data_IF_957912466613
#
_entry.id   IF_957912466613
#
_cell.length_a   1.000
_cell.length_b   1.000
_cell.length_c   1.000
_cell.angle_alpha   90.00
_cell.angle_beta   90.00
_cell.angle_gamma   90.00
#
_symmetry.space_group_name_H-M   'P 1'
#
loop_
_entity.id
_entity.type
_entity.pdbx_description
1 polymer ?
#
# COMPACT_ATOMS: atom_id res chain seq x y z
N UNK A 1 10.74 -14.41 11.61
CA UNK A 1 10.73 -15.76 11.68
C UNK A 1 12.21 -16.09 12.34
N UNK A 2 11.95 -16.81 13.61
CA UNK A 2 13.04 -17.23 14.43
C UNK A 2 13.90 -18.70 14.10
N UNK A 3 14.59 -19.12 13.53
CA UNK A 3 15.16 -20.60 13.11
C UNK A 3 15.89 -21.11 13.98
N UNK A 4 15.53 -22.06 14.58
CA UNK A 4 16.39 -22.66 15.54
C UNK A 4 17.48 -23.51 14.92
N UNK A 5 19.22 -23.05 15.07
CA UNK A 5 20.25 -23.17 13.96
C UNK A 5 20.48 -24.66 14.88
N UNK A 6 20.57 -24.59 15.81
CA UNK A 6 21.14 -26.15 16.78
C UNK A 6 20.02 -26.50 18.27
N UNK A 7 20.21 -27.58 18.34
CA UNK A 7 19.86 -27.90 19.83
C UNK A 7 20.94 -28.80 20.86
N UNK A 8 21.24 -28.44 21.91
CA UNK A 8 22.66 -29.03 22.64
C UNK A 8 21.44 -29.55 24.08
N UNK A 9 22.07 -31.00 23.89
CA UNK A 9 21.51 -31.63 25.04
C UNK A 9 22.04 -30.83 26.69
N UNK A 10 21.05 -30.36 27.87
CA UNK A 10 22.31 -30.01 28.78
C UNK A 10 22.22 -30.98 29.94
N UNK A 11 21.62 -31.71 29.94
CA UNK A 11 21.20 -32.68 31.51
C UNK A 11 19.23 -33.29 31.15
N UNK A 12 19.11 -33.68 32.33
CA UNK A 12 17.78 -34.21 33.07
C UNK A 12 17.36 -32.98 33.86
N UNK A 13 17.06 -32.17 34.13
CA UNK A 13 16.54 -31.73 35.24
C UNK A 13 15.10 -32.32 35.73
N UNK A 14 14.49 -32.61 37.25
CA UNK A 14 13.33 -32.70 37.56
C UNK A 14 12.58 -31.53 37.10
N UNK A 15 11.32 -31.55 36.15
CA UNK A 15 10.26 -30.78 36.28
C UNK A 15 8.74 -30.77 36.76
N UNK A 16 8.65 -29.87 38.02
CA UNK A 16 7.67 -29.86 38.69
C UNK A 16 6.64 -29.64 37.62
N UNK A 17 5.97 -30.47 36.85
CA UNK A 17 4.71 -30.79 36.11
C UNK A 17 3.55 -31.42 37.11
N UNK A 18 2.55 -31.50 37.52
CA UNK A 18 1.79 -32.32 38.45
C UNK A 18 1.23 -33.10 37.22
N UNK A 19 1.84 -34.33 37.71
CA UNK A 19 1.37 -35.25 36.96
C UNK A 19 0.94 -36.06 38.32
N UNK A 20 -0.47 -36.05 37.91
CA UNK A 20 -1.59 -36.98 39.24
C UNK A 20 -1.94 -38.23 38.15
N UNK A 21 -1.94 -39.35 39.21
CA UNK A 21 -1.93 -40.44 39.14
C UNK A 21 -3.50 -41.36 38.63
N UNK A 22 -4.08 -40.54 39.16
CA UNK A 22 -5.38 -41.19 38.70
C UNK A 22 -6.58 -39.46 38.46
N UNK A 23 -7.50 -39.71 38.29
CA UNK A 23 -8.55 -38.80 37.35
C UNK A 23 -9.08 -37.86 38.62
N UNK A 24 -7.74 -36.77 38.78
CA UNK A 24 -8.16 -35.62 40.50
C UNK A 24 -9.32 -34.47 39.41
N UNK A 25 -10.16 -34.47 40.14
CA UNK A 25 -10.74 -32.75 40.00
C UNK A 25 -10.80 -32.36 41.42
N UNK A 26 -9.77 -31.19 40.62
CA UNK A 26 -9.79 -30.31 41.88
C UNK A 26 -10.97 -29.92 42.69
N UNK A 27 -10.79 -30.53 43.94
CA UNK A 27 -11.44 -30.13 44.98
C UNK A 27 -11.23 -28.43 45.57
N UNK A 28 -12.37 -27.39 45.64
CA UNK A 28 -11.53 -26.37 46.44
C UNK A 28 -12.58 -26.34 47.95
N UNK A 29 -11.71 -25.90 48.75
CA UNK A 29 -12.65 -25.76 50.21
C UNK A 29 -13.61 -26.22 50.85
N UNK A 30 -14.75 -25.69 49.60
CA UNK A 30 -15.83 -26.13 50.02
C UNK A 30 -16.48 -27.30 49.08
N UNK A 31 -15.91 -27.93 49.05
CA UNK A 31 -16.76 -29.33 48.06
C UNK A 31 -16.34 -29.25 46.78
N UNK A 32 -16.47 -28.22 46.05
CA UNK A 32 -16.99 -27.85 44.85
C UNK A 32 -15.58 -28.28 44.04
N UNK A 33 -15.99 -28.82 42.38
CA UNK A 33 -14.88 -29.36 41.59
C UNK A 33 -14.66 -28.23 40.63
N UNK A 34 -13.08 -27.51 40.88
CA UNK A 34 -12.71 -26.98 39.39
C UNK A 34 -12.55 -27.32 38.83
N UNK A 35 -13.18 -27.42 38.05
CA UNK A 35 -13.66 -27.66 35.94
C UNK A 35 -13.31 -26.48 35.73
N UNK A 36 -12.69 -26.11 34.86
CA UNK A 36 -12.08 -24.99 33.81
C UNK A 36 -11.35 -23.95 34.25
N UNK A 37 -10.12 -24.11 35.51
CA UNK A 37 -9.64 -23.13 36.04
C UNK A 37 -8.41 -22.79 34.73
N UNK A 38 -8.18 -21.29 35.24
CA UNK A 38 -7.45 -20.96 34.07
C UNK A 38 -5.86 -20.30 34.76
N UNK A 39 -5.34 -20.56 33.67
CA UNK A 39 -3.58 -20.27 34.20
C UNK A 39 -3.67 -18.45 34.33
N UNK A 40 -3.55 -17.86 35.55
CA UNK A 40 -2.97 -17.07 35.92
C UNK A 40 -1.94 -16.04 35.14
N UNK A 41 -0.50 -16.22 34.67
CA UNK A 41 0.31 -16.02 34.12
C UNK A 41 0.16 -16.05 33.14
N UNK A 42 -0.60 -16.75 32.48
CA UNK A 42 -1.20 -16.62 30.67
C UNK A 42 -2.14 -15.86 30.72
N UNK A 43 -3.00 -16.00 31.35
CA UNK A 43 -3.88 -14.71 31.27
C UNK A 43 -3.62 -13.21 31.39
N UNK A 44 -3.10 -12.57 32.58
CA UNK A 44 -1.84 -11.66 33.08
C UNK A 44 -1.22 -11.11 31.56
N UNK A 45 -0.69 -11.81 31.15
CA UNK A 45 0.22 -11.62 29.87
C UNK A 45 -1.15 -10.86 28.79
N UNK A 46 -2.02 -12.19 28.44
CA UNK A 46 -2.34 -11.78 27.14
C UNK A 46 -3.74 -10.14 28.22
N UNK A 47 -4.11 -10.38 28.84
CA UNK A 47 -4.56 -9.60 29.48
C UNK A 47 -3.83 -8.00 28.95
N UNK A 48 -2.54 -7.88 29.54
CA UNK A 48 -1.81 -6.90 29.09
C UNK A 48 -1.62 -6.07 28.03
N UNK A 49 -1.44 -7.26 26.71
CA UNK A 49 -1.46 -6.80 25.20
C UNK A 49 -2.78 -6.11 25.11
N UNK A 50 -3.81 -6.66 25.69
CA UNK A 50 -5.26 -6.52 25.09
C UNK A 50 -5.10 -4.52 26.06
N UNK A 51 -4.80 -4.46 26.90
CA UNK A 51 -4.88 -3.27 27.63
C UNK A 51 -4.63 -2.27 26.75
N UNK A 52 -2.71 -2.95 26.28
CA UNK A 52 -2.35 -1.34 25.42
C UNK A 52 -2.70 -1.49 24.18
N UNK A 53 -3.26 -2.48 22.81
CA UNK A 53 -4.09 -2.17 21.75
C UNK A 53 -5.37 -1.55 22.49
N UNK A 54 -6.11 -1.54 23.80
CA UNK A 54 -7.58 -0.58 23.66
C UNK A 54 -6.97 1.01 24.01
N UNK A 55 -6.17 0.98 24.83
CA UNK A 55 -5.56 2.33 25.47
C UNK A 55 -4.66 2.78 23.88
N UNK A 56 -4.16 2.29 22.87
CA UNK A 56 -3.84 2.50 21.74
C UNK A 56 -4.88 3.28 20.46
N UNK A 57 -5.87 2.27 20.72
CA UNK A 57 -6.61 2.76 20.10
C UNK A 57 -7.85 3.60 20.57
N UNK A 58 -8.17 3.96 21.55
CA UNK A 58 -8.88 5.04 22.09
C UNK A 58 -7.74 6.57 22.26
N UNK A 59 -6.60 6.44 22.79
CA UNK A 59 -5.83 7.47 22.63
C UNK A 59 -5.34 8.23 21.22
N UNK A 60 -4.99 7.51 20.25
CA UNK A 60 -4.46 7.22 18.99
C UNK A 60 -5.11 6.62 17.57
N UNK A 61 -6.95 6.04 17.91
CA UNK A 61 -7.24 6.02 16.97
C UNK A 61 -7.09 6.17 15.72
N UNK A 62 -6.53 7.01 15.13
CA UNK A 62 -6.12 6.72 13.43
C UNK A 62 -4.85 6.64 13.09
N UNK A 63 -3.82 6.64 13.92
CA UNK A 63 -2.08 6.04 13.80
C UNK A 63 -2.60 4.11 13.96
N UNK A 64 -3.76 3.97 15.42
CA UNK A 64 -4.52 2.71 15.32
C UNK A 64 -4.71 1.52 14.26
N UNK A 65 -5.77 2.28 13.43
CA UNK A 65 -6.17 1.83 12.45
C UNK A 65 -5.32 1.75 11.18
N UNK A 66 -4.38 2.85 11.21
CA UNK A 66 -3.66 2.60 9.66
C UNK A 66 -2.67 1.66 10.07
N UNK A 67 -2.36 1.61 11.43
CA UNK A 67 -1.20 0.18 11.59
C UNK A 67 -2.61 -1.14 11.63
N UNK A 68 -3.82 -1.22 11.84
CA UNK A 68 -4.35 -2.69 11.45
C UNK A 68 -4.01 -2.92 9.85
N UNK A 69 -5.14 -1.20 9.27
CA UNK A 69 -5.08 -2.02 8.08
C UNK A 69 -3.84 -2.17 7.14
N UNK A 70 -2.71 -1.73 7.14
CA UNK A 70 -1.29 -2.29 7.29
C UNK A 70 -1.03 -3.64 7.28
N UNK A 71 -1.29 -4.05 9.08
CA UNK A 71 -0.70 -5.53 9.35
C UNK A 71 -1.53 -6.91 8.70
N UNK A 72 -2.72 -6.13 7.87
CA UNK A 72 -3.62 -7.29 7.36
C UNK A 72 -3.96 -6.77 5.69
N UNK A 73 -2.82 -5.52 5.55
CA UNK A 73 -2.78 -5.66 3.62
C UNK A 73 -3.13 -6.67 2.81
N UNK A 74 -2.54 -7.88 3.18
CA UNK A 74 -3.11 -9.72 2.62
C UNK A 74 -4.35 -9.99 2.48
N UNK A 75 -4.70 -9.37 3.18
CA UNK A 75 -6.13 -10.27 3.91
C UNK A 75 -7.41 -8.95 3.40
N UNK A 76 -8.21 -8.85 2.06
CA UNK A 76 -9.26 -8.11 1.55
C UNK A 76 -9.87 -8.09 2.71
N UNK A 77 -10.82 -9.26 3.22
CA UNK A 77 -12.05 -9.26 3.96
C UNK A 77 -11.41 -8.88 5.25
N UNK A 78 -10.42 -8.89 5.76
CA UNK A 78 -10.24 -8.46 7.23
C UNK A 78 -10.01 -6.20 6.79
N UNK A 79 -9.77 -6.41 5.76
CA UNK A 79 -9.20 -4.62 5.34
C UNK A 79 -10.40 -3.98 5.03
N UNK A 80 -11.44 -5.01 4.66
CA UNK A 80 -13.10 -4.19 4.09
C UNK A 80 -13.07 -4.02 5.78
N UNK A 81 -13.30 -4.84 6.54
CA UNK A 81 -13.53 -4.65 8.07
C UNK A 81 -13.06 -3.75 8.49
N UNK A 82 -12.10 -3.77 8.28
CA UNK A 82 -11.42 -2.54 9.36
C UNK A 82 -11.41 -1.18 8.70
N UNK A 83 -11.89 -0.74 7.28
CA UNK A 83 -12.58 0.40 6.91
C UNK A 83 -14.02 0.88 6.96
N UNK A 84 -14.62 -0.34 7.03
CA UNK A 84 -15.86 -0.40 7.84
C UNK A 84 -15.90 0.38 9.68
N UNK A 85 -14.89 0.08 10.08
CA UNK A 85 -14.55 0.51 11.42
C UNK A 85 -13.88 1.50 11.47
N UNK A 86 -13.31 2.23 10.85
CA UNK A 86 -12.59 3.55 9.96
C UNK A 86 -14.11 4.39 10.25
N UNK A 87 -14.91 3.98 9.05
CA UNK A 87 -16.11 4.79 9.23
C UNK A 87 -17.18 5.40 9.83
N UNK A 88 -16.47 4.18 10.77
CA UNK A 88 -18.26 4.15 11.69
C UNK A 88 -17.32 4.57 13.46
N UNK A 89 -16.04 5.30 12.81
CA UNK A 89 -15.40 5.68 13.81
C UNK A 89 -14.67 7.50 13.35
N UNK A 90 -15.92 7.95 12.09
CA UNK A 90 -15.27 9.03 11.79
C UNK A 90 -14.35 9.29 10.93
N UNK A 91 -13.19 8.19 10.58
CA UNK A 91 -12.09 8.01 10.32
C UNK A 91 -12.23 7.94 8.63
N UNK A 92 -11.54 9.05 7.32
CA UNK A 92 -12.06 9.10 6.56
C UNK A 92 -10.64 8.33 6.15
N UNK A 93 -10.13 8.06 4.38
CA UNK A 93 -9.21 7.10 4.26
C UNK A 93 -9.52 7.80 3.07
N UNK A 94 -8.74 8.05 2.26
CA UNK A 94 -8.13 9.20 1.10
C UNK A 94 -7.32 7.70 -0.01
N UNK A 95 -8.33 7.81 -1.22
CA UNK A 95 -8.00 6.58 -2.12
C UNK A 95 -6.45 6.78 -2.21
N UNK A 96 -5.83 6.10 -2.91
CA UNK A 96 -4.37 5.72 -3.51
C UNK A 96 -4.07 7.13 -4.11
N UNK A 97 -2.73 7.17 -4.22
CA UNK A 97 -2.46 8.51 -4.74
C UNK A 97 -1.13 8.40 -5.26
N UNK A 98 -0.36 8.35 -6.20
CA UNK A 98 1.21 8.25 -6.40
C UNK A 98 2.12 9.28 -5.98
N UNK A 99 1.64 10.02 -5.81
CA UNK A 99 2.37 11.16 -4.96
C UNK A 99 2.12 11.36 -3.82
N UNK A 100 1.37 10.60 -2.88
CA UNK A 100 1.23 10.82 -1.50
C UNK A 100 1.11 9.73 -0.67
N UNK A 101 0.38 9.06 -1.31
CA UNK A 101 0.91 7.08 -0.91
C UNK A 101 2.04 6.55 -0.69
N UNK A 102 2.30 5.80 0.26
CA UNK A 102 3.63 5.13 0.74
C UNK A 102 3.06 3.52 0.68
N UNK A 103 4.10 2.84 0.74
CA UNK A 103 3.95 1.32 0.75
C UNK A 103 2.80 1.14 1.52
N UNK A 104 2.55 1.15 2.86
CA UNK A 104 1.83 1.35 3.66
C UNK A 104 0.66 2.47 4.13
N UNK A 105 -0.71 1.95 4.99
CA UNK A 105 -1.35 2.87 5.12
C UNK A 105 -0.80 3.67 5.85
N UNK A 106 -1.14 5.06 5.62
CA UNK A 106 -0.23 6.35 6.59
C UNK A 106 -1.31 7.46 7.10
N UNK A 107 -1.40 7.45 8.58
CA UNK A 107 -1.80 8.66 8.86
C UNK A 107 -1.22 10.01 8.56
N UNK A 108 -2.06 10.84 7.97
CA UNK A 108 -1.79 12.22 7.62
C UNK A 108 -2.85 13.04 7.31
N UNK A 109 -3.14 14.44 8.13
CA UNK A 109 -3.78 15.28 7.94
C UNK A 109 -5.36 14.67 8.79
N UNK A 110 -5.40 14.41 10.08
CA UNK A 110 -6.53 13.73 10.50
C UNK A 110 -7.69 12.75 9.51
N UNK A 111 -6.67 12.25 8.29
CA UNK A 111 -6.78 11.20 7.90
C UNK A 111 -6.09 9.99 7.05
N UNK A 112 -6.38 8.68 6.90
CA UNK A 112 -5.26 7.73 6.00
C UNK A 112 -5.20 7.98 4.76
N UNK A 113 -4.10 8.01 4.32
CA UNK A 113 -3.72 7.89 3.15
C UNK A 113 -3.82 5.96 2.96
N UNK A 114 -4.23 5.58 1.93
CA UNK A 114 -4.30 4.08 0.95
C UNK A 114 -3.07 3.87 0.65
N UNK A 115 -2.52 2.95 1.28
CA UNK A 115 -0.73 2.38 1.17
C UNK A 115 -0.87 1.51 -0.18
N UNK A 116 -0.49 1.32 -1.24
CA UNK A 116 0.43 1.05 -2.05
C UNK A 116 0.05 -0.67 -2.63
N UNK A 117 0.12 -1.51 -1.39
CA UNK A 117 0.78 -2.67 -0.99
C UNK A 117 -0.91 -3.51 -0.62
N UNK A 118 -1.92 -2.49 -0.44
CA UNK A 118 -3.39 -3.03 -0.35
C UNK A 118 -3.80 -3.13 -1.83
N UNK A 119 -3.31 -2.57 -3.06
CA UNK A 119 -3.65 -2.36 -4.34
C UNK A 119 -3.30 -3.66 -5.18
N UNK A 120 -4.46 -4.30 -5.91
CA UNK A 120 -4.21 -5.76 -6.28
C UNK A 120 -3.25 -5.38 -7.56
N UNK A 121 -2.76 -5.97 -8.13
CA UNK A 121 -1.69 -6.20 -9.42
C UNK A 121 -0.80 -5.29 -8.93
N UNK A 122 -0.51 -4.65 -8.07
CA UNK A 122 0.53 -4.28 -7.57
C UNK A 122 1.86 -4.28 -6.72
N UNK A 123 2.75 -5.08 -6.99
CA UNK A 123 4.07 -5.76 -6.27
C UNK A 123 4.82 -4.87 -5.59
N UNK A 124 4.94 -5.32 -4.54
CA UNK A 124 6.25 -4.56 -3.69
C UNK A 124 7.46 -3.69 -4.61
N UNK A 125 7.91 -4.74 -5.27
CA UNK A 125 9.01 -3.90 -5.97
C UNK A 125 8.50 -3.16 -7.06
N UNK A 126 7.52 -2.94 -7.65
CA UNK A 126 7.19 -2.22 -8.29
C UNK A 126 6.34 -0.37 -7.59
N UNK A 127 6.59 -0.87 -6.07
CA UNK A 127 5.86 0.09 -5.06
C UNK A 127 7.55 0.57 -5.24
N UNK A 128 8.12 0.13 -4.34
CA UNK A 128 9.56 0.06 -3.97
C UNK A 128 10.42 1.06 -5.60
N UNK A 129 9.88 0.76 -6.54
CA UNK A 129 10.55 1.61 -7.71
C UNK A 129 9.75 2.89 -7.84
N UNK A 130 8.48 3.06 -7.94
CA UNK A 130 7.90 4.19 -7.76
C UNK A 130 7.96 5.19 -6.86
N UNK A 131 8.15 4.59 -5.68
CA UNK A 131 8.75 5.37 -4.26
C UNK A 131 10.15 6.03 -4.29
N UNK A 132 11.32 4.97 -4.72
CA UNK A 132 12.50 5.84 -5.50
C UNK A 132 12.42 6.83 -6.14
N UNK A 133 11.68 6.59 -7.45
CA UNK A 133 11.62 7.63 -8.31
C UNK A 133 10.97 9.12 -7.97
N UNK A 134 9.72 9.03 -7.07
CA UNK A 134 9.48 9.77 -6.34
C UNK A 134 9.77 10.60 -5.38
N UNK A 135 11.02 9.67 -4.71
CA UNK A 135 12.03 10.50 -4.04
C UNK A 135 13.35 11.54 -4.74
N UNK A 136 13.39 10.68 -5.26
CA UNK A 136 15.00 11.18 -6.53
C UNK A 136 13.98 12.26 -7.55
N UNK A 137 13.14 12.09 -7.86
CA UNK A 137 12.52 13.07 -9.31
C UNK A 137 12.00 13.76 -8.43
N UNK A 138 10.97 13.80 -7.62
CA UNK A 138 9.75 14.66 -6.52
C UNK A 138 8.65 14.30 -7.35
N UNK A 139 7.46 15.04 -7.34
CA UNK A 139 6.07 15.27 -7.46
C UNK A 139 5.90 14.50 -8.96
N UNK A 140 5.33 13.46 -9.56
CA UNK A 140 4.74 13.39 -11.07
C UNK A 140 3.52 14.29 -11.64
N UNK A 141 4.06 15.24 -12.21
CA UNK A 141 3.25 15.82 -13.15
C UNK A 141 2.15 15.23 -14.03
N UNK A 142 2.26 13.82 -14.53
CA UNK A 142 1.53 13.64 -16.09
C UNK A 142 1.92 11.96 -15.72
N UNK A 143 1.06 11.50 -16.40
CA UNK A 143 1.49 10.01 -16.94
C UNK A 143 2.07 9.48 -17.34
N UNK A 144 2.92 10.67 -18.23
CA UNK A 144 4.25 10.66 -19.09
C UNK A 144 5.40 11.23 -18.70
N UNK A 145 5.20 11.50 -17.65
CA UNK A 145 5.97 11.77 -16.49
C UNK A 145 6.65 10.90 -15.25
N UNK A 146 5.49 9.70 -14.72
CA UNK A 146 5.30 8.70 -13.98
C UNK A 146 5.80 7.65 -15.30
N UNK A 147 5.22 7.64 -16.03
CA UNK A 147 6.19 6.49 -17.16
C UNK A 147 7.72 6.56 -17.08
N UNK A 148 8.43 7.82 -17.85
CA UNK A 148 9.33 8.47 -17.88
C UNK A 148 10.38 8.40 -16.91
N UNK A 149 9.72 8.23 -15.36
CA UNK A 149 10.38 8.16 -14.27
C UNK A 149 10.57 6.94 -13.59
N UNK A 150 9.71 6.28 -13.82
CA UNK A 150 9.94 4.26 -13.40
C UNK A 150 10.71 3.52 -14.30
N UNK A 151 10.97 2.83 -13.50
CA UNK A 151 11.50 1.10 -14.60
C UNK A 151 10.45 0.59 -14.95
N UNK A 152 9.76 0.48 -16.33
CA UNK A 152 8.74 0.06 -16.92
C UNK A 152 9.09 -1.68 -17.02
N UNK A 153 10.29 -1.86 -16.75
CA UNK A 153 10.58 -3.38 -16.56
C UNK A 153 10.10 -4.30 -15.23
N UNK A 154 9.84 -3.24 -14.26
CA UNK A 154 9.40 -3.58 -13.22
C UNK A 154 8.19 -3.42 -12.85
N UNK A 155 7.65 -1.94 -13.19
CA UNK A 155 6.05 -1.26 -13.50
C UNK A 155 5.80 -1.29 -15.06
N UNK A 156 5.54 -2.94 -14.56
CA UNK A 156 4.55 -3.47 -15.97
C UNK A 156 3.38 -2.64 -16.09
N UNK A 157 2.68 -2.75 -17.71
CA UNK A 157 1.38 -2.17 -17.98
C UNK A 157 0.25 -2.53 -16.95
N UNK A 158 0.12 -3.58 -16.70
CA UNK A 158 -0.80 -3.87 -15.86
C UNK A 158 -1.09 -3.15 -14.52
N UNK A 159 0.07 -3.17 -14.02
CA UNK A 159 0.66 -1.86 -13.03
C UNK A 159 -0.16 -0.57 -12.87
N UNK A 160 0.27 -0.30 -13.48
CA UNK A 160 -0.35 1.36 -14.55
C UNK A 160 -1.68 1.41 -14.58
N UNK A 161 -2.40 0.70 -14.96
CA UNK A 161 -3.71 0.25 -15.32
C UNK A 161 -4.63 0.49 -14.13
N UNK A 162 -4.15 -0.81 -13.45
CA UNK A 162 -4.44 -0.73 -11.81
C UNK A 162 -4.47 0.18 -10.98
N UNK A 163 -3.43 1.07 -11.26
CA UNK A 163 -2.87 2.02 -10.75
C UNK A 163 -3.92 3.63 -10.94
N UNK A 164 -4.40 3.55 -12.32
CA UNK A 164 -5.20 4.34 -13.04
C UNK A 164 -6.55 4.09 -12.57
N UNK A 165 -6.76 2.65 -13.13
CA UNK A 165 -8.47 2.07 -12.55
C UNK A 165 -8.73 2.55 -11.12
N UNK A 166 -7.63 2.14 -10.07
CA UNK A 166 -8.17 2.29 -8.40
C UNK A 166 -7.91 3.77 -8.01
N UNK A 167 -7.56 4.69 -8.66
CA UNK A 167 -7.23 6.13 -8.50
C UNK A 167 -6.47 6.69 -8.09
N UNK A 168 -5.42 5.96 -8.35
CA UNK A 168 -3.98 6.74 -8.22
C UNK A 168 -3.62 7.94 -8.34
N UNK A 169 -4.30 8.10 -10.03
CA UNK A 169 -3.94 9.41 -10.78
C UNK A 169 -4.95 10.23 -10.73
N UNK A 170 -5.68 10.09 -10.32
CA UNK A 170 -6.97 10.98 -10.39
C UNK A 170 -6.66 12.76 -9.84
N UNK A 171 -5.58 12.93 -9.26
CA UNK A 171 -5.03 14.56 -8.91
C UNK A 171 -4.35 14.75 -10.30
N UNK A 172 -3.77 14.08 -10.89
CA UNK A 172 -3.11 14.41 -12.29
C UNK A 172 -4.02 14.70 -13.18
N UNK A 173 -4.99 13.80 -13.52
CA UNK A 173 -6.28 13.70 -14.38
C UNK A 173 -7.51 12.48 -14.21
N UNK A 174 -8.62 13.04 -13.86
CA UNK A 174 -9.30 12.95 -13.14
C UNK A 174 -10.22 12.41 -14.55
N UNK A 175 -9.84 11.92 -15.33
CA UNK A 175 -10.57 11.14 -16.29
C UNK A 175 -9.85 9.77 -16.31
N UNK A 176 -10.23 8.32 -15.82
CA UNK A 176 -9.29 7.38 -16.28
C UNK A 176 -9.43 6.88 -17.27
N UNK A 177 -10.82 6.78 -17.53
CA UNK A 177 -10.52 6.64 -19.19
C UNK A 177 -9.62 7.07 -20.34
N UNK A 178 -9.64 8.46 -20.26
CA UNK A 178 -8.26 9.39 -21.10
C UNK A 178 -7.19 8.75 -20.31
N UNK A 179 -7.10 8.34 -19.06
CA UNK A 179 -5.42 8.22 -19.04
C UNK A 179 -5.37 6.51 -19.71
N UNK A 180 -6.30 5.65 -19.87
CA UNK A 180 -6.19 4.26 -20.06
C UNK A 180 -5.93 4.44 -21.43
N UNK A 181 -6.35 5.61 -22.41
CA UNK A 181 -6.52 5.83 -23.79
C UNK A 181 -4.40 6.32 -24.08
N UNK A 182 -4.49 6.99 -23.61
CA UNK A 182 -3.27 7.58 -23.41
C UNK A 182 -2.10 6.68 -22.87
N UNK A 183 -2.51 6.01 -21.69
CA UNK A 183 -1.30 4.98 -21.65
C UNK A 183 -1.18 3.74 -23.16
N UNK A 184 -1.95 3.63 -23.63
CA UNK A 184 -1.58 2.96 -25.14
C UNK A 184 -0.55 3.42 -25.84
N UNK A 185 -0.29 5.19 -26.16
CA UNK A 185 0.80 5.39 -26.63
C UNK A 185 1.68 6.00 -25.56
N UNK A 186 1.66 6.49 -24.58
CA UNK A 186 2.69 6.68 -23.70
C UNK A 186 3.46 5.70 -23.02
N UNK A 187 3.07 4.29 -22.91
CA UNK A 187 3.94 3.19 -22.20
C UNK A 187 4.87 3.18 -23.58
N UNK A 188 4.78 3.01 -24.77
CA UNK A 188 5.79 2.64 -26.17
C UNK A 188 6.82 4.00 -26.24
N UNK A 189 5.92 4.93 -26.06
CA UNK A 189 7.00 6.23 -25.99
C UNK A 189 8.34 6.22 -25.00
N UNK A 190 7.66 5.82 -23.64
CA UNK A 190 8.69 5.64 -22.65
C UNK A 190 9.61 4.85 -22.40
N UNK A 191 9.14 3.59 -22.77
CA UNK A 191 10.00 2.42 -23.01
C UNK A 191 11.25 2.79 -24.19
N UNK A 192 10.80 3.43 -25.45
CA UNK A 192 11.98 4.29 -26.53
C UNK A 192 13.03 4.73 -25.61
N UNK A 193 12.64 5.92 -24.90
CA UNK A 193 13.08 6.70 -24.26
C UNK A 193 14.12 5.80 -23.35
N UNK A 194 13.44 5.49 -22.57
CA UNK A 194 14.63 4.44 -21.60
C UNK A 194 15.70 3.82 -22.29
N UNK A 195 15.03 3.50 -22.74
CA UNK A 195 16.44 2.20 -24.07
C UNK A 195 17.14 3.66 -25.09
N UNK A 196 16.73 5.11 -25.68
CA UNK A 196 17.94 5.77 -25.91
C UNK A 196 18.61 5.80 -24.96
N UNK A 197 18.40 6.40 -23.68
CA UNK A 197 18.91 6.84 -22.34
C UNK A 197 19.74 5.58 -21.90
N UNK A 198 19.73 4.41 -22.15
CA UNK A 198 20.63 3.12 -21.96
C UNK A 198 21.47 3.15 -22.99
N UNK A 199 21.02 3.41 -24.16
CA UNK A 199 21.95 3.35 -25.08
C UNK A 199 22.98 4.33 -25.44
N UNK A 200 22.82 5.43 -24.64
CA UNK A 200 23.85 6.55 -24.37
C UNK A 200 23.29 7.93 -25.96
N UNK A 201 22.38 7.32 -26.84
CA UNK A 201 21.86 8.25 -27.81
C UNK A 201 20.83 9.69 -27.57
N UNK A 202 20.56 9.29 -26.41
CA UNK A 202 19.82 10.45 -25.44
C UNK A 202 20.65 11.62 -25.30
N UNK A 203 22.08 11.77 -25.63
CA UNK A 203 22.88 12.83 -25.30
C UNK A 203 23.27 13.87 -26.59
N UNK A 204 22.83 12.83 -28.08
CA UNK A 204 23.33 13.50 -29.02
C UNK A 204 22.67 14.62 -29.61
N UNK A 205 21.00 14.37 -29.14
CA UNK A 205 20.31 15.22 -30.04
C UNK A 205 20.23 16.62 -28.72
N UNK A 206 20.46 16.39 -27.56
CA UNK A 206 20.87 17.45 -26.35
C UNK A 206 22.34 18.03 -26.40
N UNK A 207 23.11 17.89 -26.74
CA UNK A 207 24.58 18.04 -27.31
C UNK A 207 23.98 19.15 -29.07
N UNK A 208 23.22 18.62 -29.64
CA UNK A 208 22.87 19.30 -30.74
C UNK A 208 21.93 20.40 -30.80
N UNK A 209 21.12 20.62 -29.69
CA UNK A 209 20.08 21.53 -29.56
C UNK A 209 21.25 22.57 -28.56
N UNK A 210 21.74 22.34 -28.42
CA UNK A 210 22.94 23.78 -27.13
C UNK A 210 23.65 24.43 -28.14
N UNK A 211 23.06 25.26 -28.75
CA UNK A 211 23.88 27.12 -29.18
C UNK A 211 22.87 28.12 -28.92
N UNK A 212 22.57 28.20 -27.80
CA UNK A 212 22.35 29.32 -27.00
C UNK A 212 22.26 29.36 -25.65
N UNK A 213 23.80 30.21 -25.54
CA UNK A 213 23.87 30.66 -23.92
C UNK A 213 23.26 31.47 -23.51
N UNK A 214 22.21 30.73 -22.37
CA UNK A 214 22.32 31.51 -21.12
C UNK A 214 22.34 30.39 -19.68
N UNK A 215 23.24 31.09 -18.86
CA UNK A 215 23.17 30.18 -17.60
C UNK A 215 21.75 30.60 -16.67
N UNK A 216 21.22 29.82 -16.08
CA UNK A 216 20.31 29.46 -14.83
C UNK A 216 20.33 27.78 -14.76
N UNK A 217 20.80 27.69 -13.50
CA UNK A 217 20.69 26.43 -13.03
C UNK A 217 19.00 25.96 -13.20
N UNK A 218 18.28 24.98 -14.33
CA UNK A 218 17.20 24.72 -13.79
C UNK A 218 17.42 23.35 -14.54
N UNK A 219 17.50 22.55 -13.17
CA UNK A 219 17.90 20.66 -13.49
C UNK A 219 16.82 20.46 -14.65
N UNK A 220 16.57 20.39 -15.66
CA UNK A 220 15.92 19.03 -16.75
C UNK A 220 14.48 19.45 -16.74
N UNK A 221 14.28 20.77 -16.97
CA UNK A 221 13.35 20.69 -18.27
C UNK A 221 13.02 20.11 -19.73
N UNK A 222 13.86 20.19 -20.03
CA UNK A 222 14.23 19.47 -21.46
C UNK A 222 13.21 18.05 -22.12
N UNK A 223 12.11 18.53 -22.79
CA UNK A 223 11.61 17.45 -23.76
C UNK A 223 10.20 16.55 -23.84
N UNK A 224 9.79 17.13 -23.04
CA UNK A 224 8.18 16.24 -23.08
C UNK A 224 7.15 17.16 -24.41
N UNK A 225 7.94 17.30 -25.49
CA UNK A 225 7.03 18.69 -26.60
C UNK A 225 6.80 17.63 -27.65
N UNK A 226 6.85 16.33 -28.02
CA UNK A 226 6.83 15.15 -28.04
C UNK A 226 5.67 14.40 -27.55
N UNK A 227 5.71 14.07 -26.25
CA UNK A 227 4.40 13.04 -25.52
C UNK A 227 3.48 13.13 -26.32
N UNK A 228 3.12 11.43 -27.15
CA UNK A 228 1.91 11.26 -27.49
C UNK A 228 0.79 11.04 -27.25
N UNK A 229 -0.19 12.28 -27.53
CA UNK A 229 -1.63 11.98 -26.03
C UNK A 229 -2.87 11.38 -27.11
N UNK A 230 -3.55 10.63 -26.98
CA UNK A 230 -4.92 9.92 -27.47
C UNK A 230 -6.07 11.43 -27.80
N UNK A 231 -6.72 10.68 -28.52
CA UNK A 231 -7.69 11.91 -28.89
C UNK A 231 -8.76 11.77 -27.82
N UNK A 232 -9.35 12.95 -27.59
CA UNK A 232 -10.35 13.25 -26.37
C UNK A 232 -11.28 12.07 -25.87
N UNK A 233 -11.35 11.17 -24.91
CA UNK A 233 -12.81 10.67 -24.70
C UNK A 233 -13.58 11.08 -23.55
N UNK A 234 -14.57 10.75 -23.32
CA UNK A 234 -15.17 10.82 -22.24
C UNK A 234 -14.75 9.84 -21.18
N UNK A 235 -15.13 10.22 -19.86
CA UNK A 235 -14.80 9.20 -18.72
C UNK A 235 -15.51 8.13 -18.34
N UNK A 236 -15.12 7.07 -18.20
CA UNK A 236 -16.11 5.79 -17.49
C UNK A 236 -17.49 6.61 -16.53
N UNK A 237 -18.50 5.86 -16.80
CA UNK A 237 -19.49 5.92 -16.19
C UNK A 237 -19.04 5.64 -14.72
N UNK A 238 -19.95 6.40 -14.06
CA UNK A 238 -19.74 6.13 -12.29
C UNK A 238 -19.47 4.83 -11.58
N UNK A 239 -20.49 4.34 -12.03
CA UNK A 239 -21.11 2.87 -11.78
C UNK A 239 -19.33 1.99 -11.71
N UNK A 240 -18.86 2.32 -13.17
CA UNK A 240 -18.14 1.35 -13.86
C UNK A 240 -16.70 1.49 -12.66
N UNK A 241 -16.53 2.63 -12.35
CA UNK A 241 -15.36 3.62 -11.84
C UNK A 241 -15.73 2.52 -10.16
N UNK A 242 -16.74 2.80 -9.82
CA UNK A 242 -16.92 2.16 -8.66
C UNK A 242 -16.57 0.32 -8.62
N UNK A 243 -16.98 0.24 -9.71
CA UNK A 243 -16.71 -1.47 -10.50
C UNK A 243 -15.57 -1.69 -10.25
N UNK A 244 -14.30 -1.03 -10.55
CA UNK A 244 -13.11 -0.92 -10.95
C UNK A 244 -12.23 -0.70 -9.87
N UNK A 245 -12.74 -0.22 -8.93
CA UNK A 245 -12.19 0.23 -7.46
C UNK A 245 -12.37 -0.60 -6.40
N UNK A 246 -13.89 -1.38 -6.58
CA UNK A 246 -14.09 -2.51 -6.02
C UNK A 246 -13.47 -3.68 -6.62
N UNK A 247 -13.17 -4.12 -7.37
CA UNK A 247 -12.43 -4.96 -7.61
C UNK A 247 -10.38 -4.91 -7.55
N UNK A 248 -10.15 -3.96 -7.42
CA UNK A 248 -8.53 -3.66 -7.15
C UNK A 248 -7.93 -3.27 -5.83
N UNK A 249 -9.53 -3.24 -5.14
CA UNK A 249 -9.13 -2.52 -4.22
C UNK A 249 -9.71 -3.15 -2.54
N UNK A 250 -10.73 -3.88 -3.36
CA UNK A 250 -11.81 -5.19 -2.34
C UNK A 250 -13.06 -4.33 -1.87
N UNK A 251 -13.24 -2.92 -2.14
CA UNK A 251 -14.26 -1.75 -1.92
C UNK A 251 -14.42 -0.66 -2.39
N UNK A 252 -15.42 0.03 -2.12
CA UNK A 252 -15.65 1.28 -2.66
C UNK A 252 -14.78 2.59 -1.76
N UNK A 253 -13.95 3.39 -2.41
CA UNK A 253 -12.91 4.30 -2.14
C UNK A 253 -14.04 5.93 -2.33
N UNK A 254 -14.35 5.79 -3.58
CA UNK A 254 -14.70 7.58 -4.14
C UNK A 254 -16.49 7.63 -3.70
N UNK A 255 -17.47 6.83 -4.01
CA UNK A 255 -18.07 6.72 -3.45
C UNK A 255 -19.20 5.35 -2.87
N UNK A 256 -19.84 5.50 -2.24
CA UNK A 256 -20.73 4.45 -1.83
C UNK A 256 -22.58 3.91 -3.14
N UNK A 257 -22.18 2.61 -3.90
CA UNK A 257 -23.06 2.65 -4.82
C UNK A 257 -24.47 2.60 -4.80
N UNK A 258 -24.90 2.70 -3.83
CA UNK A 258 -26.26 3.32 -3.20
C UNK A 258 -26.67 4.34 -2.21
N UNK A 259 -25.81 5.17 -2.69
CA UNK A 259 -25.69 6.57 -1.98
C UNK A 259 -26.46 7.27 -3.14
#
# INVERSE_FOLDING_TARGET
MVKITARKFVGRENVYDIGVEHHHNFAIKNGLIASNCFNKSHSTAYGYVTYQTAYLKANYPLEYMAALLTANSGDTDKVQKYINNCANMGITIDPPDINRSGLDFTPAGGKILFGLSAVRNVGQNAIACILSARNEGGDFQSLADFCDGVDLRVVNRRTVESLIHCGAFDKIEANRKQLIHDLELVYDWAQSRAKDRASGQGNLFDLLGGSSANTNHQIASSTFEAVPKAQPVPDFHPQEKLRMEKELLGFYVSDHPLK
#
